data_IF_049259475669
#
_entry.id   IF_049259475669
#
_cell.length_a   1.000
_cell.length_b   1.000
_cell.length_c   1.000
_cell.angle_alpha   90.00
_cell.angle_beta   90.00
_cell.angle_gamma   90.00
#
_symmetry.space_group_name_H-M   'P 1'
#
loop_
_entity.id
_entity.type
_entity.pdbx_description
1 polymer ?
#
# COMPACT_ATOMS: atom_id res chain seq x y z
N UNK A 1 -60.10 4.80 48.82
CA UNK A 1 -59.58 3.64 49.49
C UNK A 1 -59.58 2.41 48.99
N UNK A 2 -58.97 2.23 48.12
CA UNK A 2 -58.71 0.89 47.10
C UNK A 2 -57.11 0.45 46.93
N UNK A 3 -56.66 -0.40 47.32
CA UNK A 3 -54.76 -0.11 47.26
C UNK A 3 -54.18 -0.35 45.95
N UNK A 4 -53.64 -0.06 45.01
CA UNK A 4 -52.31 -0.34 44.00
C UNK A 4 -51.74 -1.32 44.97
N UNK A 5 -51.65 -2.31 43.90
CA UNK A 5 -50.62 -3.57 43.40
C UNK A 5 -49.81 -3.18 42.98
N UNK A 6 -48.88 -2.70 42.84
CA UNK A 6 -47.31 -2.34 42.31
C UNK A 6 -46.72 -3.52 41.91
N UNK A 7 -47.07 -4.25 40.91
CA UNK A 7 -45.85 -5.59 41.00
C UNK A 7 -44.74 -5.00 40.37
N UNK A 8 -43.77 -5.01 40.84
CA UNK A 8 -42.24 -4.73 40.67
C UNK A 8 -41.71 -6.29 40.58
N UNK A 9 -41.65 -6.02 39.15
CA UNK A 9 -40.74 -7.31 38.35
C UNK A 9 -39.58 -7.33 38.91
N UNK A 10 -38.71 -7.49 40.04
CA UNK A 10 -37.18 -7.47 39.75
C UNK A 10 -37.06 -8.63 39.21
N UNK A 11 -36.07 -7.90 37.67
CA UNK A 11 -35.59 -9.01 36.89
C UNK A 11 -34.04 -9.22 38.05
N UNK A 12 -33.75 -10.23 38.46
CA UNK A 12 -32.46 -10.86 39.29
C UNK A 12 -32.00 -11.58 37.87
N UNK A 13 -31.34 -10.33 37.35
CA UNK A 13 -29.53 -10.78 36.50
C UNK A 13 -28.69 -11.55 37.97
N UNK A 14 -29.19 -13.15 37.84
CA UNK A 14 -28.00 -13.79 38.50
C UNK A 14 -26.26 -13.79 37.94
N UNK A 15 -26.17 -13.14 37.80
CA UNK A 15 -24.91 -13.20 37.46
C UNK A 15 -23.79 -13.94 38.49
N UNK A 16 -23.85 -15.69 37.40
CA UNK A 16 -23.29 -16.64 38.07
C UNK A 16 -21.82 -16.56 37.22
N UNK A 17 -20.78 -16.27 38.42
CA UNK A 17 -19.64 -16.17 38.18
C UNK A 17 -19.19 -17.67 38.65
N UNK A 18 -19.75 -18.78 37.40
CA UNK A 18 -19.37 -20.09 38.01
C UNK A 18 -17.95 -20.26 36.85
N UNK A 19 -17.09 -20.95 37.00
CA UNK A 19 -15.78 -21.69 36.48
C UNK A 19 -16.83 -22.31 35.29
N UNK A 20 -16.48 -21.83 34.16
CA UNK A 20 -17.25 -22.49 32.73
C UNK A 20 -16.58 -24.12 33.00
N UNK A 21 -17.00 -25.23 32.36
CA UNK A 21 -16.38 -26.27 31.84
C UNK A 21 -15.70 -25.85 30.35
N UNK A 22 -15.97 -24.15 30.12
CA UNK A 22 -14.53 -24.36 29.28
C UNK A 22 -13.22 -23.83 30.06
N UNK A 23 -13.66 -22.81 30.76
CA UNK A 23 -12.31 -22.83 31.76
C UNK A 23 -11.77 -23.68 32.30
N UNK A 24 -12.55 -24.78 32.85
CA UNK A 24 -11.70 -25.76 34.07
C UNK A 24 -10.63 -26.59 32.50
N UNK A 25 -11.47 -27.06 31.90
CA UNK A 25 -10.08 -27.59 30.67
C UNK A 25 -9.71 -27.01 30.32
N UNK A 26 -9.85 -25.90 29.75
CA UNK A 26 -8.87 -25.36 29.05
C UNK A 26 -7.55 -24.67 29.73
N UNK A 27 -8.00 -24.58 31.32
CA UNK A 27 -6.94 -24.45 31.90
C UNK A 27 -5.73 -25.09 31.77
N UNK A 28 -6.02 -26.68 31.54
CA UNK A 28 -5.35 -27.86 31.48
C UNK A 28 -4.63 -28.16 29.94
N UNK A 29 -5.56 -27.43 28.95
CA UNK A 29 -5.56 -27.86 27.45
C UNK A 29 -4.74 -26.30 26.69
N UNK A 30 -4.86 -25.18 27.39
CA UNK A 30 -4.42 -23.91 26.56
C UNK A 30 -4.19 -22.77 28.10
N UNK A 31 -3.58 -22.96 29.09
CA UNK A 31 -3.42 -22.26 30.25
C UNK A 31 -3.30 -20.53 29.81
N UNK A 32 -2.35 -20.40 28.56
CA UNK A 32 -1.93 -19.11 28.58
C UNK A 32 -3.32 -18.33 28.00
N UNK A 33 -4.09 -18.87 27.38
CA UNK A 33 -5.57 -18.06 26.62
C UNK A 33 -6.53 -18.30 28.36
N UNK A 34 -6.40 -19.11 28.62
CA UNK A 34 -7.45 -18.69 30.06
C UNK A 34 -7.20 -17.28 30.95
N UNK A 35 -5.47 -17.45 31.06
CA UNK A 35 -5.03 -16.38 31.87
C UNK A 35 -4.95 -15.01 31.23
N UNK A 36 -4.86 -15.55 30.01
CA UNK A 36 -5.32 -13.97 29.09
C UNK A 36 -6.79 -13.13 29.33
N UNK A 37 -7.89 -14.50 29.10
CA UNK A 37 -9.23 -14.19 29.20
C UNK A 37 -9.15 -13.76 30.68
N UNK A 38 -9.27 -14.69 31.71
CA UNK A 38 -9.40 -13.82 32.87
C UNK A 38 -8.52 -11.91 33.68
N UNK A 39 -7.31 -12.15 32.72
CA UNK A 39 -6.93 -10.64 32.89
C UNK A 39 -7.58 -9.47 31.99
N UNK A 40 -8.76 -9.96 31.27
CA UNK A 40 -9.10 -9.18 30.72
C UNK A 40 -10.37 -8.89 31.44
N UNK A 41 -11.01 -7.64 30.82
CA UNK A 41 -11.98 -7.35 31.48
C UNK A 41 -13.90 -7.83 31.66
N UNK A 42 -13.21 -8.68 30.11
CA UNK A 42 -15.09 -9.49 29.50
C UNK A 42 -14.82 -10.53 30.37
N UNK A 43 -14.10 -11.25 30.80
CA UNK A 43 -14.23 -12.59 32.11
C UNK A 43 -14.85 -12.16 33.47
N UNK A 44 -14.90 -10.61 33.52
CA UNK A 44 -15.88 -10.72 35.10
C UNK A 44 -17.58 -10.40 34.68
N UNK A 45 -18.00 -10.80 33.54
CA UNK A 45 -18.92 -10.30 32.79
C UNK A 45 -19.70 -12.03 32.06
N UNK A 46 -18.54 -12.28 31.45
CA UNK A 46 -19.27 -13.79 30.37
C UNK A 46 -18.41 -14.75 30.42
N UNK A 47 -18.74 -15.39 29.92
CA UNK A 47 -17.91 -17.19 29.68
C UNK A 47 -17.27 -17.08 28.27
N UNK A 48 -16.28 -18.10 28.10
CA UNK A 48 -15.89 -18.52 26.67
C UNK A 48 -17.35 -18.56 25.75
N UNK A 49 -18.27 -19.36 25.97
CA UNK A 49 -19.16 -19.61 25.22
C UNK A 49 -20.33 -18.36 24.40
N UNK A 50 -20.32 -17.25 25.14
CA UNK A 50 -20.69 -16.05 24.38
C UNK A 50 -20.08 -15.41 23.23
N UNK A 51 -19.05 -15.79 22.85
CA UNK A 51 -18.15 -15.98 21.76
C UNK A 51 -17.97 -17.27 20.69
N UNK A 52 -17.86 -18.05 21.70
CA UNK A 52 -17.68 -19.49 20.81
C UNK A 52 -18.65 -20.19 20.74
N UNK A 53 -19.59 -20.10 21.07
CA UNK A 53 -20.75 -21.31 20.95
C UNK A 53 -20.56 -22.16 22.67
N UNK A 54 -21.41 -23.28 21.98
CA UNK A 54 -21.57 -24.12 22.96
C UNK A 54 -21.54 -25.47 22.92
N UNK A 55 -21.18 -25.99 21.31
CA UNK A 55 -21.24 -26.98 20.56
C UNK A 55 -19.86 -28.21 20.35
N UNK A 56 -18.50 -27.15 20.68
CA UNK A 56 -17.50 -28.01 21.05
C UNK A 56 -17.85 -28.74 22.80
N UNK A 57 -17.28 -29.57 22.91
CA UNK A 57 -17.31 -30.13 24.59
C UNK A 57 -16.30 -31.15 24.88
N UNK A 58 -15.14 -31.58 23.38
CA UNK A 58 -14.36 -32.47 23.81
C UNK A 58 -13.01 -31.89 22.68
N UNK A 59 -12.32 -32.82 22.80
CA UNK A 59 -10.69 -32.44 21.90
C UNK A 59 -11.16 -32.85 20.51
N UNK A 60 -11.88 -33.84 20.18
CA UNK A 60 -12.42 -34.46 18.89
C UNK A 60 -13.45 -33.75 18.49
N UNK A 61 -13.66 -32.79 18.65
CA UNK A 61 -15.13 -31.47 18.11
C UNK A 61 -14.52 -30.06 18.30
N UNK A 62 -13.44 -30.01 18.42
CA UNK A 62 -12.68 -28.66 18.11
C UNK A 62 -13.75 -27.36 17.29
N UNK A 63 -14.12 -28.13 15.91
CA UNK A 63 -14.42 -27.83 14.63
C UNK A 63 -15.61 -27.05 15.03
N UNK A 64 -16.67 -27.49 16.11
CA UNK A 64 -17.59 -27.08 16.26
C UNK A 64 -17.94 -25.96 17.22
N UNK A 65 -16.71 -25.24 17.53
CA UNK A 65 -16.62 -23.91 18.11
C UNK A 65 -16.44 -22.90 17.06
N UNK A 66 -17.72 -22.25 17.43
CA UNK A 66 -17.48 -20.88 16.81
C UNK A 66 -16.44 -20.52 16.87
N UNK A 67 -16.14 -19.25 15.74
CA UNK A 67 -15.10 -18.15 15.69
C UNK A 67 -15.76 -16.97 15.42
N UNK A 68 -15.38 -15.70 16.71
CA UNK A 68 -15.85 -15.00 16.64
C UNK A 68 -15.89 -14.02 14.84
N UNK A 69 -16.71 -13.56 14.62
CA UNK A 69 -16.67 -11.99 13.26
C UNK A 69 -16.87 -11.07 13.84
N UNK A 70 -16.66 -9.85 13.64
CA UNK A 70 -17.22 -8.28 13.80
C UNK A 70 -18.23 -8.47 14.31
N UNK A 71 -19.18 -9.31 13.56
CA UNK A 71 -20.98 -9.38 14.46
C UNK A 71 -20.93 -9.97 15.54
N UNK A 72 -20.20 -10.77 15.88
CA UNK A 72 -20.23 -11.59 17.26
C UNK A 72 -20.03 -10.08 18.04
N UNK A 73 -18.81 -8.96 17.87
CA UNK A 73 -18.68 -8.59 18.63
C UNK A 73 -20.18 -7.07 18.38
N UNK A 74 -20.28 -7.19 17.24
CA UNK A 74 -21.76 -6.05 17.26
C UNK A 74 -22.69 -6.06 18.22
N UNK A 75 -23.08 -7.35 18.82
CA UNK A 75 -24.20 -7.35 19.43
C UNK A 75 -23.98 -6.32 20.73
N UNK A 76 -22.91 -6.96 21.19
CA UNK A 76 -22.43 -5.46 22.56
C UNK A 76 -22.05 -4.04 22.37
N UNK A 77 -21.18 -4.27 21.24
CA UNK A 77 -20.35 -3.12 20.86
C UNK A 77 -21.02 -2.10 19.64
N UNK A 78 -22.20 -2.06 19.22
CA UNK A 78 -22.71 -1.75 17.79
C UNK A 78 -21.80 -0.04 17.13
N UNK A 79 -21.67 0.70 18.48
CA UNK A 79 -21.24 1.80 18.13
C UNK A 79 -19.99 2.11 17.42
N UNK A 80 -19.07 1.26 18.18
CA UNK A 80 -17.84 0.70 17.54
C UNK A 80 -17.34 -0.44 16.08
N UNK A 81 -18.54 -1.05 16.01
CA UNK A 81 -18.41 -1.62 14.82
C UNK A 81 -19.11 -0.63 13.86
N UNK A 82 -20.33 0.02 14.09
CA UNK A 82 -20.69 1.38 12.74
C UNK A 82 -19.65 2.41 12.17
N UNK A 83 -18.57 2.81 13.34
CA UNK A 83 -17.78 3.47 13.53
C UNK A 83 -16.87 3.27 12.32
N UNK A 84 -15.80 1.56 12.74
CA UNK A 84 -15.19 0.93 12.11
C UNK A 84 -15.19 0.72 10.99
N UNK A 85 -17.17 -0.03 10.40
CA UNK A 85 -17.41 -0.17 9.44
C UNK A 85 -17.43 1.10 8.60
N UNK A 86 -17.71 1.96 8.79
CA UNK A 86 -17.61 3.74 8.01
C UNK A 86 -16.00 4.06 7.42
N UNK A 87 -14.87 3.10 8.11
CA UNK A 87 -13.44 3.50 8.38
C UNK A 87 -12.93 2.68 7.19
N UNK A 88 -11.88 2.70 6.83
CA UNK A 88 -10.47 2.15 5.80
C UNK A 88 -10.32 0.91 5.93
N UNK A 89 -10.04 0.06 6.91
CA UNK A 89 -9.93 -0.75 8.07
C UNK A 89 -10.82 -2.06 7.42
N UNK A 90 -12.21 -1.35 7.43
CA UNK A 90 -13.50 -2.61 7.11
C UNK A 90 -13.41 -3.17 5.79
N UNK A 91 -12.76 -2.09 4.86
CA UNK A 91 -12.49 -2.50 3.75
C UNK A 91 -11.31 -2.75 3.08
N UNK A 92 -10.24 -3.25 3.89
CA UNK A 92 -9.01 -3.46 3.79
C UNK A 92 -8.76 -5.24 3.04
N UNK A 93 -9.74 -5.54 3.23
CA UNK A 93 -9.27 -7.06 2.16
C UNK A 93 -10.14 -6.53 0.73
N UNK A 94 -11.03 -5.36 0.66
CA UNK A 94 -11.24 -5.61 -0.73
C UNK A 94 -10.16 -4.94 -1.75
N UNK A 95 -9.41 -3.79 -0.96
CA UNK A 95 -8.36 -3.34 -1.72
C UNK A 95 -7.12 -4.01 -1.87
N UNK A 96 -7.03 -4.91 -1.01
CA UNK A 96 -5.95 -6.22 -1.00
C UNK A 96 -6.38 -7.05 -2.29
N UNK A 97 -7.63 -7.71 -2.38
CA UNK A 97 -7.97 -8.94 -3.07
C UNK A 97 -7.97 -8.08 -5.02
N UNK A 98 -8.02 -6.93 -5.21
CA UNK A 98 -7.89 -6.38 -6.16
C UNK A 98 -6.36 -6.02 -7.00
N UNK A 99 -5.39 -6.13 -5.86
CA UNK A 99 -4.13 -6.37 -6.39
C UNK A 99 -3.62 -7.17 -7.37
N UNK A 100 -3.77 -7.29 -8.87
CA UNK A 100 -3.47 -8.27 -9.83
C UNK A 100 -2.43 -9.18 -9.45
N UNK A 101 -1.05 -7.89 -8.65
CA UNK A 101 0.26 -8.86 -8.54
C UNK A 101 0.07 -9.93 -7.00
N UNK A 102 -0.72 -10.15 -6.77
CA UNK A 102 -1.23 -11.31 -5.69
C UNK A 102 -1.59 -12.64 -6.43
N UNK A 103 -1.41 -12.56 -7.51
CA UNK A 103 -1.48 -14.02 -8.74
C UNK A 103 0.03 -14.57 -8.65
N UNK A 104 1.17 -13.63 -8.23
CA UNK A 104 2.82 -14.13 -8.60
C UNK A 104 3.64 -13.84 -7.43
N UNK A 105 2.69 -14.25 -6.24
CA UNK A 105 2.94 -14.41 -4.99
C UNK A 105 3.27 -15.81 -4.33
N UNK A 106 4.33 -16.79 -3.68
CA UNK A 106 4.35 -17.41 -3.18
C UNK A 106 2.69 -18.30 -2.47
N UNK A 107 2.50 -19.23 -2.82
CA UNK A 107 0.97 -19.86 -2.77
C UNK A 107 0.26 -19.38 -1.10
N UNK A 108 1.79 -19.56 -0.11
CA UNK A 108 1.29 -19.52 1.57
C UNK A 108 1.02 -17.92 1.84
N UNK A 109 1.38 -17.34 0.83
CA UNK A 109 1.23 -15.81 1.20
C UNK A 109 -0.06 -15.31 0.06
N UNK A 110 -0.18 -16.45 -0.96
CA UNK A 110 -1.32 -15.94 -2.00
C UNK A 110 -3.09 -16.34 -1.47
N UNK A 111 -3.05 -17.82 -0.87
CA UNK A 111 -3.81 -18.54 -0.84
C UNK A 111 -4.63 -17.79 0.81
N UNK A 112 -4.17 -16.68 0.99
CA UNK A 112 -4.95 -15.71 2.41
C UNK A 112 -5.40 -16.76 3.41
N UNK A 113 -4.97 -17.66 3.54
CA UNK A 113 -4.93 -19.09 4.64
C UNK A 113 -3.52 -18.53 5.52
N UNK A 114 -3.69 -18.33 6.80
CA UNK A 114 -2.22 -18.61 7.65
C UNK A 114 -1.79 -18.09 8.09
N UNK A 115 -1.95 -16.54 7.84
CA UNK A 115 -1.31 -15.21 8.35
C UNK A 115 0.16 -14.99 7.96
N UNK A 116 0.56 -15.35 6.96
CA UNK A 116 2.05 -15.54 6.35
C UNK A 116 2.34 -14.62 5.65
N UNK A 117 1.09 -13.81 4.68
CA UNK A 117 1.72 -13.06 3.55
C UNK A 117 0.78 -11.24 3.84
N UNK A 118 0.06 -11.02 3.01
CA UNK A 118 -0.97 -9.87 2.58
C UNK A 118 -2.42 -9.87 3.86
N UNK A 119 -2.33 -11.26 3.76
CA UNK A 119 -3.56 -11.64 4.92
C UNK A 119 -3.34 -11.52 6.49
N UNK A 120 -1.89 -11.26 6.57
CA UNK A 120 -1.54 -11.39 8.14
C UNK A 120 -1.87 -9.57 8.74
N UNK A 121 -2.31 -9.21 7.50
CA UNK A 121 -2.14 -6.87 7.99
C UNK A 121 -3.55 -7.42 7.41
N UNK A 122 -4.28 -7.34 6.20
CA UNK A 122 -5.24 -7.08 5.86
C UNK A 122 -6.63 -8.05 5.99
N UNK A 123 -6.67 -8.87 6.88
CA UNK A 123 -7.66 -9.61 7.30
C UNK A 123 -8.64 -8.63 8.34
N UNK A 124 -7.91 -7.62 8.87
CA UNK A 124 -8.60 -6.50 9.68
C UNK A 124 -9.71 -6.29 8.60
N UNK A 125 -9.86 -6.27 7.30
CA UNK A 125 -11.25 -6.17 6.27
C UNK A 125 -12.01 -7.70 6.11
N UNK A 126 -11.62 -8.45 7.06
CA UNK A 126 -12.77 -9.73 6.73
C UNK A 126 -13.51 -9.72 7.06
N UNK A 127 -14.90 -9.75 6.61
CA UNK A 127 -15.73 -9.39 7.45
C UNK A 127 -17.06 -10.73 7.00
N UNK A 128 -16.92 -11.22 6.09
CA UNK A 128 -17.29 -12.48 5.43
C UNK A 128 -16.75 -13.69 6.18
N UNK A 129 -18.17 -14.85 7.10
CA UNK A 129 -17.60 -15.99 7.01
C UNK A 129 -17.76 -16.80 6.00
N UNK A 130 -17.13 -16.71 5.14
CA UNK A 130 -17.36 -17.82 3.95
C UNK A 130 -16.01 -19.04 3.94
N UNK A 131 -15.96 -19.45 5.08
CA UNK A 131 -14.97 -20.45 5.23
C UNK A 131 -14.04 -20.76 5.06
N UNK A 132 -13.28 -19.91 4.56
CA UNK A 132 -11.90 -19.94 4.38
C UNK A 132 -10.77 -19.17 5.18
N UNK A 133 -11.40 -18.84 6.19
CA UNK A 133 -10.69 -18.16 7.63
C UNK A 133 -11.14 -18.77 9.01
N UNK A 134 -11.03 -19.66 9.26
CA UNK A 134 -11.52 -20.48 10.41
C UNK A 134 -11.13 -19.40 11.35
N UNK A 135 -9.94 -18.95 11.55
CA UNK A 135 -9.16 -18.56 13.29
C UNK A 135 -8.53 -17.35 12.91
N UNK A 136 -9.06 -16.14 13.99
CA UNK A 136 -8.43 -14.96 13.57
C UNK A 136 -9.14 -14.12 12.66
N UNK A 137 -10.33 -14.08 12.07
CA UNK A 137 -11.51 -13.34 11.56
C UNK A 137 -11.99 -12.33 12.23
N UNK A 138 -11.81 -12.35 13.32
CA UNK A 138 -12.69 -11.47 14.24
C UNK A 138 -12.67 -10.18 13.52
N UNK A 139 -11.83 -9.39 13.31
CA UNK A 139 -10.96 -8.28 12.97
C UNK A 139 -10.95 -7.15 14.56
N UNK A 140 -11.87 -7.57 15.20
CA UNK A 140 -11.93 -6.40 16.29
C UNK A 140 -10.53 -6.58 17.25
N UNK A 141 -10.07 -8.26 16.98
CA UNK A 141 -8.76 -8.17 17.75
C UNK A 141 -7.31 -7.98 17.75
N UNK A 142 -7.69 -6.90 15.99
CA UNK A 142 -6.37 -6.40 15.56
C UNK A 142 -5.03 -5.08 16.64
N UNK A 143 -6.28 -4.48 17.28
CA UNK A 143 -5.21 -3.92 18.24
C UNK A 143 -5.57 -3.73 19.54
N UNK A 144 -6.45 -4.24 19.92
CA UNK A 144 -6.73 -5.35 21.45
C UNK A 144 -6.80 -6.90 21.55
N UNK A 145 -5.88 -7.21 21.21
CA UNK A 145 -5.69 -8.42 21.21
C UNK A 145 -5.90 -9.46 21.80
N UNK A 146 -6.95 -10.66 21.12
CA UNK A 146 -7.10 -11.59 22.10
C UNK A 146 -6.10 -12.16 23.21
N UNK A 147 -6.86 -13.03 24.05
CA UNK A 147 -7.91 -12.97 24.45
C UNK A 147 -8.02 -11.57 26.01
N UNK A 148 -7.19 -11.04 25.97
CA UNK A 148 -7.28 -9.83 27.20
C UNK A 148 -8.36 -8.74 26.68
N UNK A 149 -8.04 -8.42 25.16
CA UNK A 149 -9.13 -7.32 24.67
C UNK A 149 -8.76 -5.74 25.48
N UNK A 150 -7.34 -5.57 25.76
CA UNK A 150 -7.34 -4.17 26.22
C UNK A 150 -7.62 -2.92 25.66
N UNK A 151 -8.23 -2.66 26.65
CA UNK A 151 -8.43 -0.93 26.03
C UNK A 151 -6.57 -0.34 25.99
N UNK A 152 -6.19 -0.48 26.99
CA UNK A 152 -4.94 -0.22 27.58
C UNK A 152 -3.55 -0.24 26.12
N UNK A 153 -3.84 -1.53 25.77
CA UNK A 153 -2.77 -2.16 24.74
C UNK A 153 -3.41 -1.57 22.93
N UNK A 154 -4.53 -1.50 23.17
CA UNK A 154 -5.00 -0.78 21.92
C UNK A 154 -4.91 0.82 22.01
N UNK A 155 -4.31 1.59 22.71
CA UNK A 155 -3.95 2.82 23.10
C UNK A 155 -2.69 3.07 22.75
N UNK A 156 -1.75 2.58 22.39
CA UNK A 156 -0.42 2.56 22.52
C UNK A 156 -0.08 1.91 21.10
N UNK A 157 0.79 3.06 20.63
CA UNK A 157 1.19 3.37 19.23
C UNK A 157 1.62 1.68 18.64
N UNK A 158 1.98 0.92 19.33
CA UNK A 158 2.80 -0.51 19.17
C UNK A 158 1.97 -0.98 18.96
N UNK A 159 0.32 -0.85 18.83
CA UNK A 159 -0.14 -1.61 18.64
C UNK A 159 -0.74 -1.76 16.99
N UNK A 160 -0.42 -0.61 16.29
CA UNK A 160 -0.63 0.05 14.96
C UNK A 160 0.91 -0.70 14.17
N UNK A 161 1.97 -1.28 14.98
CA UNK A 161 3.26 -1.47 14.45
C UNK A 161 3.47 -2.76 13.28
N UNK A 162 2.58 -3.44 13.99
CA UNK A 162 2.54 -5.09 12.95
C UNK A 162 2.14 -5.23 11.43
N UNK A 163 1.21 -4.44 11.42
CA UNK A 163 0.94 -3.16 10.25
C UNK A 163 1.42 -2.39 9.08
N UNK A 164 1.72 -0.92 10.32
CA UNK A 164 2.10 -0.10 9.99
C UNK A 164 3.81 0.48 9.67
N UNK A 165 4.45 -0.67 9.24
CA UNK A 165 5.58 -0.70 9.33
C UNK A 165 6.17 -0.72 8.22
N UNK A 166 7.74 -0.98 7.92
CA UNK A 166 8.86 -1.59 6.65
C UNK A 166 8.65 -0.69 5.17
N UNK A 167 8.55 -1.45 4.36
CA UNK A 167 9.06 -1.23 2.51
C UNK A 167 8.00 0.17 2.16
N UNK A 168 6.94 -0.25 2.41
CA UNK A 168 6.16 0.82 1.38
C UNK A 168 5.29 1.29 2.28
N UNK A 169 5.50 1.82 3.56
CA UNK A 169 4.52 2.59 4.99
C UNK A 169 5.03 2.21 6.16
N UNK A 170 5.95 2.85 6.56
CA UNK A 170 6.61 2.56 7.10
C UNK A 170 6.44 4.11 8.27
N UNK A 171 5.20 3.85 8.89
CA UNK A 171 4.40 4.88 9.35
C UNK A 171 5.10 5.19 10.74
N UNK A 172 5.27 3.73 11.43
CA UNK A 172 5.43 3.59 12.62
C UNK A 172 6.78 4.32 13.00
N UNK A 173 7.92 3.88 12.12
CA UNK A 173 9.33 4.78 11.96
C UNK A 173 9.18 5.83 11.71
N UNK A 174 8.46 6.66 10.57
CA UNK A 174 8.06 7.83 10.89
C UNK A 174 7.80 8.89 11.98
N UNK A 175 6.74 8.20 12.75
CA UNK A 175 6.39 8.79 13.69
C UNK A 175 7.46 8.35 15.05
N UNK A 176 8.13 7.77 15.58
CA UNK A 176 8.62 7.05 16.53
C UNK A 176 10.08 8.01 16.31
N UNK A 177 10.38 7.95 15.15
CA UNK A 177 11.60 8.85 15.06
C UNK A 177 11.23 10.46 14.54
N UNK A 178 10.10 11.04 14.65
CA UNK A 178 9.65 12.48 14.92
C UNK A 178 9.73 12.84 16.27
N UNK A 179 9.47 14.33 16.12
CA UNK A 179 9.35 14.89 17.44
C UNK A 179 8.14 14.30 18.51
N UNK A 180 7.04 13.62 17.85
CA UNK A 180 6.15 13.69 18.86
C UNK A 180 6.75 11.84 19.34
N UNK A 181 7.43 10.91 18.15
CA UNK A 181 7.53 9.71 18.68
C UNK A 181 8.80 9.82 20.06
N UNK A 182 9.48 10.69 19.37
CA UNK A 182 10.71 10.62 21.07
C UNK A 182 10.48 11.58 22.22
N UNK A 183 9.23 12.28 21.85
CA UNK A 183 8.56 13.28 22.89
C UNK A 183 8.39 11.71 23.59
N UNK A 184 7.49 11.26 23.40
CA UNK A 184 6.61 10.00 24.23
C UNK A 184 7.77 8.79 24.60
N UNK A 185 8.73 8.15 23.55
CA UNK A 185 9.80 7.31 24.10
C UNK A 185 10.46 7.88 25.29
N UNK A 186 10.97 9.15 25.68
CA UNK A 186 11.11 9.85 26.59
C UNK A 186 10.60 10.01 27.89
N UNK A 187 9.36 9.89 27.94
CA UNK A 187 7.83 10.60 28.71
C UNK A 187 7.31 9.35 29.00
N UNK A 188 7.12 8.79 28.42
CA UNK A 188 5.30 7.92 28.25
C UNK A 188 4.60 8.23 27.81
N UNK A 189 3.34 8.15 28.16
CA UNK A 189 2.15 8.34 28.07
C UNK A 189 1.22 9.67 28.81
N UNK A 190 2.53 10.71 28.78
CA UNK A 190 2.04 12.06 29.40
C UNK A 190 0.63 13.13 29.25
N UNK A 191 0.17 12.62 27.94
CA UNK A 191 -0.18 13.93 27.29
C UNK A 191 0.32 14.69 26.63
N UNK A 192 1.78 14.79 26.54
CA UNK A 192 2.54 15.77 25.73
C UNK A 192 2.80 15.45 24.47
N UNK A 193 3.04 14.17 23.85
CA UNK A 193 3.00 14.20 22.21
C UNK A 193 1.71 12.96 21.92
N UNK A 194 1.34 13.26 20.77
CA UNK A 194 0.43 12.46 20.20
C UNK A 194 0.41 11.25 19.78
N UNK A 195 0.07 10.18 20.00
CA UNK A 195 0.21 8.87 19.57
C UNK A 195 -0.30 8.90 18.43
N UNK A 196 -0.36 7.48 17.42
CA UNK A 196 -1.26 7.06 15.82
C UNK A 196 -2.74 7.47 16.39
N UNK A 197 -2.91 6.53 17.44
CA UNK A 197 -4.31 6.39 17.98
C UNK A 197 -5.02 8.29 17.98
N UNK A 198 -4.39 9.15 18.72
CA UNK A 198 -4.39 10.57 19.18
C UNK A 198 -5.06 11.41 17.70
N UNK A 199 -4.24 10.88 16.49
CA UNK A 199 -4.45 11.43 15.46
C UNK A 199 -5.67 11.05 14.73
N UNK A 200 -5.65 9.19 14.32
CA UNK A 200 -6.34 8.71 13.62
C UNK A 200 -7.63 8.29 14.14
N UNK A 201 -7.48 8.04 15.50
CA UNK A 201 -8.87 7.87 16.29
C UNK A 201 -9.11 8.55 17.24
N UNK A 202 -9.25 10.04 17.04
CA UNK A 202 -9.57 10.92 17.89
C UNK A 202 -10.86 10.89 18.96
N UNK A 203 -10.72 10.91 20.10
CA UNK A 203 -12.21 10.63 20.98
C UNK A 203 -12.64 8.80 21.10
N UNK A 204 -11.30 8.00 20.62
CA UNK A 204 -11.71 6.42 20.29
C UNK A 204 -12.58 6.24 19.08
N UNK A 205 -12.86 7.09 18.01
CA UNK A 205 -13.26 6.76 17.18
C UNK A 205 -12.59 5.41 16.19
N UNK A 206 -13.53 4.90 15.86
CA UNK A 206 -13.00 3.40 14.97
C UNK A 206 -12.98 3.73 13.89
N UNK A 207 -13.65 5.07 12.76
CA UNK A 207 -13.59 4.93 11.49
C UNK A 207 -12.04 5.61 11.59
N UNK A 208 -11.25 4.95 11.20
CA UNK A 208 -9.68 5.11 10.73
C UNK A 208 -9.97 5.98 9.16
N UNK A 209 -9.74 7.21 9.15
CA UNK A 209 -9.50 7.64 7.51
C UNK A 209 -9.02 8.79 7.69
N UNK A 210 -8.10 9.02 6.47
CA UNK A 210 -7.45 9.81 6.60
C UNK A 210 -7.76 10.80 4.68
N UNK A 211 -7.62 12.08 5.12
CA UNK A 211 -7.59 12.93 3.21
C UNK A 211 -7.26 12.21 1.97
N UNK A 212 -5.91 12.13 2.09
CA UNK A 212 -4.94 11.51 0.79
C UNK A 212 -5.21 10.21 0.95
N UNK A 213 -5.70 8.98 1.73
CA UNK A 213 -6.08 7.68 1.65
C UNK A 213 -4.37 7.05 1.62
N UNK A 214 -3.85 6.03 1.02
CA UNK A 214 -2.80 5.47 0.87
C UNK A 214 -1.72 5.69 -0.17
N UNK A 215 -2.28 6.40 -1.30
CA UNK A 215 -1.84 6.77 -2.92
C UNK A 215 -1.91 8.31 -2.83
N UNK A 216 -2.03 8.77 -1.86
CA UNK A 216 -1.95 10.30 -1.59
C UNK A 216 -2.46 10.60 -2.96
N UNK A 217 -3.93 9.98 -3.67
CA UNK A 217 -4.35 10.18 -5.22
C UNK A 217 -6.11 10.67 -4.63
N UNK A 218 -6.43 11.61 -5.41
CA UNK A 218 -8.20 12.37 -5.31
C UNK A 218 -8.48 12.84 -6.41
N UNK A 219 -9.81 12.89 -6.86
CA UNK A 219 -10.80 13.20 -8.22
C UNK A 219 -11.73 14.18 -7.67
N UNK A 220 -11.77 15.30 -8.24
CA UNK A 220 -10.57 16.15 -8.91
C UNK A 220 -9.72 16.92 -8.50
N UNK A 221 -8.70 17.45 -9.47
CA UNK A 221 -7.65 18.06 -8.96
C UNK A 221 -7.82 19.08 -9.74
N UNK A 222 -7.67 20.87 -9.12
CA UNK A 222 -8.02 22.04 -9.97
C UNK A 222 -6.63 22.73 -10.37
N UNK A 223 -5.50 22.18 -10.30
CA UNK A 223 -4.35 22.56 -10.88
C UNK A 223 -4.28 21.93 -12.30
N UNK A 224 -4.06 22.41 -12.96
CA UNK A 224 -4.01 21.61 -14.72
C UNK A 224 -2.68 20.76 -14.57
N UNK A 225 -1.90 21.58 -13.85
CA UNK A 225 -0.37 20.50 -14.55
C UNK A 225 -0.67 19.60 -13.34
N UNK A 226 -1.17 19.45 -12.13
CA UNK A 226 -0.95 18.75 -11.00
C UNK A 226 -1.48 17.53 -11.31
N UNK A 227 -2.92 17.61 -12.62
CA UNK A 227 -3.97 17.10 -12.63
C UNK A 227 -3.36 16.00 -13.67
N UNK A 228 -2.48 16.72 -15.05
CA UNK A 228 -1.95 15.48 -16.36
C UNK A 228 -0.94 14.60 -15.09
N UNK A 229 -0.18 15.01 -14.37
CA UNK A 229 0.77 14.24 -13.42
C UNK A 229 -0.31 13.26 -12.76
N UNK A 230 -1.45 13.22 -12.21
CA UNK A 230 -1.88 12.68 -11.39
C UNK A 230 -2.85 11.68 -12.26
N UNK A 231 -3.49 12.25 -13.50
CA UNK A 231 -3.96 11.21 -14.80
C UNK A 231 -2.93 10.28 -15.14
N UNK A 232 -1.69 10.69 -15.48
CA UNK A 232 -0.71 9.57 -15.80
C UNK A 232 -0.45 8.76 -14.73
N UNK A 233 -0.55 8.60 -13.39
CA UNK A 233 -0.20 7.93 -12.30
C UNK A 233 -1.76 6.83 -11.98
N UNK A 234 -2.57 7.48 -12.24
CA UNK A 234 -4.56 7.10 -12.34
C UNK A 234 -4.26 6.14 -13.62
N UNK A 235 -3.69 6.14 -14.65
CA UNK A 235 -3.10 5.39 -16.13
C UNK A 235 -2.82 4.73 -15.87
N UNK A 236 -1.09 4.80 -15.52
CA UNK A 236 -0.30 3.83 -14.51
C UNK A 236 -0.60 2.88 -13.85
N UNK A 237 -1.96 2.69 -13.08
CA UNK A 237 -2.66 2.40 -12.21
C UNK A 237 -3.36 1.10 -12.52
N UNK A 238 -3.93 1.62 -13.79
CA UNK A 238 -5.02 1.04 -14.42
C UNK A 238 -6.49 1.85 -14.22
N UNK A 239 -6.17 2.39 -13.25
CA UNK A 239 -8.00 3.48 -13.13
C UNK A 239 -8.45 3.76 -13.67
N UNK A 240 -7.93 4.62 -15.04
CA UNK A 240 -8.58 5.34 -15.86
C UNK A 240 -7.75 4.40 -17.02
N UNK A 241 -8.45 4.80 -18.22
CA UNK A 241 -7.91 4.22 -19.90
C UNK A 241 -6.82 5.23 -20.31
N UNK A 242 -6.23 4.64 -21.32
CA UNK A 242 -5.52 5.53 -22.31
C UNK A 242 -5.92 7.18 -22.79
N UNK A 243 -7.56 7.32 -22.86
CA UNK A 243 -8.16 8.38 -22.52
C UNK A 243 -8.62 9.08 -21.93
N UNK A 244 -8.41 8.55 -20.86
CA UNK A 244 -8.71 9.02 -19.34
C UNK A 244 -10.15 8.60 -18.71
N UNK A 245 -10.82 7.59 -19.65
CA UNK A 245 -12.50 7.17 -18.98
C UNK A 245 -11.68 6.23 -17.69
N UNK A 246 -12.70 6.10 -16.79
CA UNK A 246 -12.98 5.04 -15.70
C UNK A 246 -12.98 3.48 -16.49
N UNK A 247 -12.02 2.88 -15.63
CA UNK A 247 -12.07 1.33 -15.76
C UNK A 247 -12.47 0.48 -14.77
N UNK A 248 -12.58 -1.02 -14.63
CA UNK A 248 -13.22 -1.28 -14.15
C UNK A 248 -12.28 -1.41 -12.36
N UNK A 249 -11.29 -1.15 -12.33
CA UNK A 249 -10.20 -1.13 -10.86
C UNK A 249 -11.03 0.45 -10.09
N UNK A 250 -11.73 1.73 -11.35
CA UNK A 250 -12.55 2.63 -10.74
C UNK A 250 -13.05 2.26 -9.22
N UNK A 251 -14.44 1.31 -10.02
CA UNK A 251 -15.71 0.47 -9.30
C UNK A 251 -14.99 0.23 -7.69
N UNK A 252 -13.26 -0.78 -7.79
CA UNK A 252 -13.05 -1.17 -6.49
C UNK A 252 -12.63 -0.07 -5.73
N UNK A 253 -12.20 0.74 -6.34
CA UNK A 253 -11.38 2.25 -5.64
C UNK A 253 -12.32 2.73 -5.14
N UNK A 254 -13.65 2.89 -5.51
CA UNK A 254 -14.93 3.51 -4.83
C UNK A 254 -15.20 2.64 -3.77
N UNK A 255 -15.54 1.29 -3.98
CA UNK A 255 -16.12 0.09 -3.31
C UNK A 255 -15.02 -0.27 -1.95
N UNK A 256 -13.69 -0.36 -1.93
CA UNK A 256 -12.62 0.03 -1.25
C UNK A 256 -12.72 1.13 -0.44
N UNK A 257 -12.80 1.67 -1.36
CA UNK A 257 -13.04 3.89 -0.17
C UNK A 257 -11.43 3.57 -0.08
N UNK A 258 -10.55 3.39 -1.65
CA UNK A 258 -9.16 3.54 -1.59
C UNK A 258 -8.65 4.95 -1.68
N UNK A 259 -9.47 6.02 -2.36
CA UNK A 259 -9.15 7.75 -2.36
C UNK A 259 -10.42 8.06 -2.26
N UNK A 260 -10.10 9.45 -1.61
CA UNK A 260 -11.41 10.77 -1.61
C UNK A 260 -12.14 10.44 -3.35
N UNK A 261 -13.35 10.81 -3.50
CA UNK A 261 -13.97 10.87 -4.50
C UNK A 261 -14.13 12.26 -4.66
N UNK A 262 -14.44 13.37 -3.68
CA UNK A 262 -14.99 14.34 -3.71
C UNK A 262 -14.07 15.44 -2.95
N UNK A 263 -14.35 16.79 -2.88
CA UNK A 263 -13.57 17.89 -2.37
C UNK A 263 -13.82 18.07 -0.62
N UNK A 264 -14.97 17.60 -0.78
CA UNK A 264 -15.91 17.72 0.39
C UNK A 264 -15.65 16.60 1.12
N UNK A 265 -15.15 15.65 0.87
CA UNK A 265 -14.77 14.25 1.59
C UNK A 265 -13.31 14.27 2.48
N UNK A 266 -12.76 14.98 1.18
CA UNK A 266 -11.53 14.88 1.93
C UNK A 266 -11.36 16.78 2.87
N UNK A 267 -12.07 17.23 2.44
CA UNK A 267 -12.54 18.16 3.24
C UNK A 267 -12.14 18.40 4.44
N UNK A 268 -13.45 17.20 4.79
CA UNK A 268 -13.81 17.19 5.75
C UNK A 268 -12.94 16.05 6.64
N UNK A 269 -12.25 15.37 6.14
CA UNK A 269 -10.70 14.34 6.90
C UNK A 269 -9.87 15.77 6.99
N UNK A 270 -9.54 16.47 6.24
CA UNK A 270 -8.23 17.58 6.41
C UNK A 270 -9.03 18.30 7.93
N UNK A 271 -10.05 19.16 7.97
CA UNK A 271 -10.46 20.06 8.54
C UNK A 271 -10.36 18.58 10.37
N UNK A 272 -10.69 17.27 9.94
CA UNK A 272 -10.87 16.57 11.40
C UNK A 272 -9.22 16.70 11.97
N UNK A 273 -8.17 17.01 11.19
CA UNK A 273 -7.08 16.32 11.11
C UNK A 273 -6.57 17.99 12.05
N UNK A 274 -6.83 18.86 11.58
CA UNK A 274 -7.04 20.56 12.09
C UNK A 274 -7.09 20.87 13.50
N UNK A 275 -8.44 20.01 13.53
CA UNK A 275 -9.14 20.42 15.07
C UNK A 275 -8.11 19.35 16.15
N UNK A 276 -7.29 18.02 15.75
CA UNK A 276 -6.32 17.38 16.30
C UNK A 276 -5.45 18.61 16.43
N UNK A 277 -4.63 18.53 15.38
CA UNK A 277 -3.26 19.47 15.68
C UNK A 277 -3.49 20.62 16.37
N UNK A 278 -4.86 21.46 16.44
CA UNK A 278 -5.05 22.21 16.92
C UNK A 278 -5.57 22.30 18.90
N UNK A 279 -5.54 21.07 19.22
CA UNK A 279 -4.89 20.74 20.82
C UNK A 279 -3.75 21.40 21.22
N UNK A 280 -2.81 21.37 20.60
CA UNK A 280 -1.26 21.60 20.81
C UNK A 280 -0.55 22.87 19.73
N UNK A 281 -1.43 23.20 18.70
CA UNK A 281 -0.53 23.98 18.28
C UNK A 281 -1.70 24.87 17.87
N UNK A 282 -1.03 26.43 17.10
CA UNK A 282 -2.00 27.49 16.43
C UNK A 282 -2.62 26.12 15.45
N UNK A 283 -3.99 26.86 14.87
CA UNK A 283 -4.26 26.55 13.82
C UNK A 283 -3.63 26.81 13.24
N UNK A 284 -2.97 27.84 12.68
CA UNK A 284 -2.60 28.43 11.34
C UNK A 284 -0.94 27.54 11.08
N UNK A 285 -0.32 27.64 12.29
CA UNK A 285 0.77 26.63 12.55
C UNK A 285 0.38 25.07 11.54
N UNK A 286 -0.99 24.46 11.84
CA UNK A 286 -1.47 23.33 11.74
C UNK A 286 -1.64 23.52 10.36
N UNK A 287 -2.48 24.15 9.62
CA UNK A 287 -2.64 24.48 8.52
C UNK A 287 -1.35 24.55 7.27
N UNK A 288 -0.53 25.28 7.43
CA UNK A 288 0.83 25.88 6.85
C UNK A 288 1.75 23.93 6.80
N UNK A 289 1.88 23.93 7.56
CA UNK A 289 2.62 22.55 7.58
C UNK A 289 2.13 21.33 6.84
N UNK A 290 0.77 21.22 6.78
CA UNK A 290 -0.11 20.07 6.07
C UNK A 290 -0.24 20.82 4.67
N UNK A 291 -0.33 22.07 4.49
CA UNK A 291 -0.14 22.20 3.04
C UNK A 291 1.29 22.16 2.36
N UNK A 292 2.04 22.45 3.36
CA UNK A 292 3.32 21.97 3.04
C UNK A 292 3.52 20.01 2.34
N UNK A 293 3.03 19.78 3.36
CA UNK A 293 2.61 17.96 3.27
C UNK A 293 2.34 17.97 2.00
N UNK A 294 0.93 18.76 1.38
CA UNK A 294 0.34 18.98 0.16
C UNK A 294 1.64 19.22 -1.01
N UNK A 295 2.25 20.29 -0.91
CA UNK A 295 3.41 20.39 -2.20
C UNK A 295 4.24 19.43 -2.12
N UNK A 296 4.61 18.48 -1.19
CA UNK A 296 5.70 17.58 -1.01
C UNK A 296 4.74 16.34 -1.98
N UNK A 297 3.37 16.20 -2.06
CA UNK A 297 2.66 15.07 -2.90
C UNK A 297 2.81 15.89 -4.25
N UNK A 298 2.65 17.05 -4.76
CA UNK A 298 2.68 17.34 -5.69
C UNK A 298 3.77 17.51 -6.26
N UNK A 299 5.27 17.57 -5.40
CA UNK A 299 6.31 17.60 -6.57
C UNK A 299 6.66 16.40 -6.46
N UNK A 300 6.70 15.22 -5.97
CA UNK A 300 6.80 13.55 -5.84
C UNK A 300 5.88 12.73 -7.25
N UNK A 301 4.43 13.27 -7.25
CA UNK A 301 3.69 13.45 -8.40
C UNK A 301 4.56 13.41 -9.78
N UNK A 302 4.87 14.91 -9.69
CA UNK A 302 5.62 14.85 -10.84
C UNK A 302 6.54 14.53 -11.18
N UNK A 303 7.66 14.07 -10.66
CA UNK A 303 9.15 13.47 -10.46
C UNK A 303 8.26 11.79 -10.96
N UNK A 304 7.65 11.66 -10.64
CA UNK A 304 7.21 9.93 -10.28
C UNK A 304 6.20 9.64 -11.94
N UNK A 305 5.11 10.68 -12.19
CA UNK A 305 4.63 10.73 -13.78
C UNK A 305 5.67 11.04 -14.92
N UNK A 306 6.46 11.70 -14.75
CA UNK A 306 7.59 11.94 -15.84
C UNK A 306 8.56 10.36 -15.73
N UNK A 307 8.84 9.60 -14.96
CA UNK A 307 9.18 8.23 -14.90
C UNK A 307 8.11 7.72 -15.21
N UNK A 308 7.09 7.16 -15.34
CA UNK A 308 6.22 6.45 -15.78
C UNK A 308 6.14 7.11 -17.66
N UNK A 309 6.28 8.18 -17.45
CA UNK A 309 5.65 8.47 -18.92
C UNK A 309 7.32 8.08 -19.82
N UNK A 310 8.56 8.41 -18.89
CA UNK A 310 9.67 7.66 -19.84
C UNK A 310 9.33 6.19 -20.17
N UNK A 311 9.17 5.20 -18.67
CA UNK A 311 8.95 3.85 -19.29
C UNK A 311 7.81 3.46 -20.18
N UNK A 312 6.66 4.26 -20.38
CA UNK A 312 5.26 4.11 -21.35
C UNK A 312 6.00 4.19 -22.73
N UNK A 313 6.84 5.23 -22.91
CA UNK A 313 7.71 5.58 -24.18
C UNK A 313 8.01 4.25 -25.12
N UNK A 314 9.00 3.34 -24.00
CA UNK A 314 9.91 2.65 -24.60
C UNK A 314 8.39 1.02 -24.79
N UNK A 315 7.30 1.19 -24.09
CA UNK A 315 6.51 0.45 -25.06
C UNK A 315 5.67 1.05 -25.56
N UNK A 316 5.71 2.23 -26.21
CA UNK A 316 4.70 2.68 -27.05
C UNK A 316 5.75 2.19 -28.66
N UNK A 317 6.54 2.49 -28.21
CA UNK A 317 8.05 2.36 -29.55
C UNK A 317 8.00 1.03 -29.76
N UNK A 318 7.79 -0.07 -28.85
CA UNK A 318 7.82 -1.68 -28.83
C UNK A 318 9.21 -1.64 -28.48
N UNK A 319 9.90 -1.29 -27.15
CA UNK A 319 11.24 -1.70 -27.15
C UNK A 319 10.95 -2.13 -26.13
N UNK A 320 10.16 -2.08 -25.13
CA UNK A 320 9.65 -3.07 -23.86
C UNK A 320 8.50 -3.83 -24.38
N UNK A 321 8.03 -5.40 -24.23
CA UNK A 321 7.19 -5.61 -24.61
C UNK A 321 5.78 -5.97 -23.89
N UNK A 322 4.46 -5.36 -23.75
CA UNK A 322 3.76 -5.44 -23.15
C UNK A 322 3.18 -6.66 -23.20
N UNK A 323 2.73 -7.56 -21.84
CA UNK A 323 2.49 -8.75 -21.50
C UNK A 323 1.14 -8.90 -22.00
N UNK A 324 0.45 -9.84 -22.92
CA UNK A 324 -0.76 -10.06 -23.09
C UNK A 324 -2.11 -9.88 -22.05
N UNK A 325 -1.75 -9.98 -20.74
CA UNK A 325 -2.77 -9.68 -19.85
C UNK A 325 -2.84 -8.28 -19.21
N UNK A 326 -2.06 -7.24 -19.56
CA UNK A 326 -1.96 -6.21 -19.33
C UNK A 326 -2.94 -5.38 -19.98
N UNK A 327 -3.82 -4.58 -19.61
CA UNK A 327 -4.56 -3.80 -20.06
C UNK A 327 -3.96 -2.21 -20.30
N UNK A 328 -2.97 -1.96 -19.82
CA UNK A 328 -2.01 -0.49 -20.07
C UNK A 328 -0.51 -0.75 -19.50
N UNK A 329 0.45 -0.18 -20.22
CA UNK A 329 1.66 -0.71 -19.97
C UNK A 329 2.21 1.08 -19.69
N UNK A 330 3.32 1.22 -18.51
CA UNK A 330 3.42 0.13 -17.47
C UNK A 330 2.80 0.00 -16.92
N UNK A 331 1.80 -1.24 -15.99
CA UNK A 331 0.72 -1.45 -15.15
C UNK A 331 1.42 -1.78 -13.58
N UNK A 332 1.22 -0.28 -12.73
CA UNK A 332 2.31 -0.18 -11.78
C UNK A 332 1.28 -1.35 -10.46
N UNK A 333 0.55 -2.14 -10.41
CA UNK A 333 0.01 -3.06 -9.79
C UNK A 333 0.31 -4.68 -9.94
N UNK A 334 1.34 -4.38 -11.27
CA UNK A 334 1.88 -6.14 -11.62
C UNK A 334 3.32 -6.39 -11.44
N UNK A 335 3.78 -5.24 -9.99
CA UNK A 335 5.26 -5.60 -10.08
C UNK A 335 6.18 -6.83 -9.61
N UNK A 336 5.39 -8.10 -9.37
CA UNK A 336 6.43 -9.29 -9.53
C UNK A 336 6.71 -9.93 -11.09
N UNK A 337 5.99 -9.59 -12.01
CA UNK A 337 6.21 -9.34 -13.46
C UNK A 337 7.00 -8.82 -14.59
N UNK A 338 7.66 -7.69 -13.88
CA UNK A 338 8.68 -6.89 -14.28
C UNK A 338 9.73 -7.50 -15.03
N UNK A 339 9.91 -7.55 -16.26
CA UNK A 339 10.97 -7.93 -17.08
C UNK A 339 12.62 -7.58 -16.67
N UNK A 340 12.16 -6.37 -16.42
CA UNK A 340 13.40 -5.26 -17.17
C UNK A 340 14.15 -4.67 -15.69
N UNK A 341 15.56 -4.13 -15.24
CA UNK A 341 15.86 -3.29 -14.64
C UNK A 341 14.73 -2.08 -14.48
N UNK A 342 14.55 -1.39 -15.92
CA UNK A 342 13.77 0.32 -15.35
C UNK A 342 12.59 -0.37 -15.03
N UNK A 343 11.72 -1.45 -15.05
CA UNK A 343 10.39 -1.58 -14.76
C UNK A 343 10.44 -1.77 -12.98
N UNK A 344 11.04 -2.47 -12.75
CA UNK A 344 11.99 -2.72 -11.27
C UNK A 344 12.29 -1.45 -10.56
N UNK A 345 13.23 -0.52 -11.19
CA UNK A 345 13.12 0.61 -10.74
C UNK A 345 12.16 1.58 -10.74
N UNK A 346 11.19 1.79 -11.51
CA UNK A 346 9.44 2.38 -11.51
C UNK A 346 8.60 1.78 -10.16
N UNK A 347 8.83 0.20 -10.16
CA UNK A 347 8.04 -0.20 -8.72
C UNK A 347 8.85 0.38 -7.99
N UNK A 348 9.81 0.22 -7.35
CA UNK A 348 11.02 1.45 -5.67
C UNK A 348 10.17 2.61 -6.09
N UNK A 349 10.33 3.04 -7.05
CA UNK A 349 10.06 4.41 -7.04
C UNK A 349 8.63 4.71 -7.12
N UNK A 350 7.37 3.91 -7.02
CA UNK A 350 5.84 3.96 -6.65
C UNK A 350 5.53 3.27 -5.24
N UNK A 351 6.14 1.87 -5.02
CA UNK A 351 6.18 2.13 -3.87
C UNK A 351 6.89 1.71 -2.24
N UNK A 352 8.06 2.31 -2.52
CA UNK A 352 9.05 2.59 -2.13
C UNK A 352 9.40 4.15 -1.43
N UNK A 353 9.92 4.44 -2.72
CA UNK A 353 10.04 6.20 -2.49
C UNK A 353 9.20 7.17 -2.40
N UNK A 354 8.35 6.75 -3.49
CA UNK A 354 7.41 7.97 -3.38
C UNK A 354 6.45 8.21 -1.96
N UNK A 355 6.50 6.91 -1.44
CA UNK A 355 5.52 6.54 -0.31
C UNK A 355 6.37 7.43 0.89
N UNK A 356 7.28 7.07 1.06
CA UNK A 356 8.34 7.80 1.84
C UNK A 356 8.66 9.45 2.06
N UNK A 357 8.53 10.02 0.67
CA UNK A 357 8.25 11.18 0.55
C UNK A 357 7.14 12.16 1.31
N UNK A 358 6.14 11.62 1.01
CA UNK A 358 4.66 12.15 1.33
C UNK A 358 4.86 11.67 2.76
N UNK A 359 4.52 10.70 2.69
CA UNK A 359 4.20 9.87 4.25
C UNK A 359 5.21 10.20 5.73
N UNK A 360 6.31 10.46 5.24
CA UNK A 360 7.24 11.57 5.86
C UNK A 360 6.88 13.16 5.92
N UNK A 361 6.32 13.63 4.92
CA UNK A 361 6.23 14.87 5.12
C UNK A 361 4.88 14.71 6.43
N UNK A 362 3.81 14.21 6.14
CA UNK A 362 2.72 14.50 7.21
C UNK A 362 3.08 13.39 8.48
N UNK A 363 4.00 12.78 9.22
CA UNK A 363 4.49 12.39 9.84
C UNK A 363 5.48 12.93 10.49
N UNK A 364 5.61 14.55 10.07
CA UNK A 364 6.90 15.30 10.36
C UNK A 364 8.18 14.73 11.09
N UNK A 365 8.49 13.83 9.82
CA UNK A 365 9.78 12.69 9.70
C UNK A 365 10.49 13.82 8.07
N UNK A 366 11.43 14.91 8.86
CA UNK A 366 12.55 15.30 7.68
C UNK A 366 13.51 14.09 6.73
N UNK A 367 13.52 12.73 7.85
CA UNK A 367 14.69 11.82 7.38
C UNK A 367 13.73 11.25 6.47
N UNK A 368 12.56 10.54 6.66
CA UNK A 368 11.79 10.09 5.56
C UNK A 368 11.70 11.25 4.44
N UNK A 369 11.07 12.07 4.81
CA UNK A 369 10.52 12.71 4.02
C UNK A 369 12.00 13.34 2.74
N UNK A 370 13.15 13.37 3.35
CA UNK A 370 14.34 13.58 2.64
C UNK A 370 15.36 12.30 2.16
N UNK A 371 15.56 11.78 2.81
CA UNK A 371 17.09 10.74 2.83
C UNK A 371 15.88 9.53 2.20
N UNK A 372 15.08 9.32 2.56
CA UNK A 372 14.47 7.60 2.50
C UNK A 372 13.68 7.94 1.29
N UNK A 373 12.87 8.97 0.89
CA UNK A 373 11.97 9.66 -0.09
C UNK A 373 12.26 10.20 -0.96
N UNK A 374 12.20 11.74 -0.81
CA UNK A 374 12.72 12.20 -1.80
C UNK A 374 14.18 11.94 -2.50
N UNK A 375 14.94 12.20 -2.22
CA UNK A 375 16.44 11.72 -2.80
C UNK A 375 16.47 10.42 -3.79
N UNK A 376 16.03 9.25 -2.78
CA UNK A 376 16.04 8.15 -3.64
C UNK A 376 14.89 8.61 -4.83
N UNK A 377 13.92 8.73 -4.64
CA UNK A 377 12.72 9.32 -5.86
C UNK A 377 13.63 9.74 -7.01
N UNK A 378 13.97 11.06 -6.85
CA UNK A 378 15.05 11.87 -7.89
C UNK A 378 16.25 10.90 -8.75
N UNK A 379 17.23 10.06 -7.48
CA UNK A 379 18.00 9.17 -7.83
C UNK A 379 17.36 8.15 -8.97
N UNK A 380 16.33 7.42 -8.62
CA UNK A 380 15.13 6.77 -9.21
C UNK A 380 15.16 7.23 -10.98
N UNK A 381 14.32 8.52 -11.08
CA UNK A 381 14.26 8.96 -12.42
C UNK A 381 15.53 9.05 -13.29
N UNK A 382 16.74 9.07 -12.76
CA UNK A 382 17.77 9.95 -13.04
C UNK A 382 18.06 8.33 -13.80
N UNK A 383 18.33 7.16 -13.02
CA UNK A 383 18.57 6.14 -13.49
C UNK A 383 17.59 5.28 -14.42
N UNK A 384 16.34 5.65 -14.27
CA UNK A 384 15.36 5.07 -15.45
C UNK A 384 15.52 6.32 -16.97
N UNK A 385 16.05 7.10 -16.94
CA UNK A 385 15.93 8.15 -17.93
C UNK A 385 16.89 7.72 -18.52
N UNK A 386 18.14 7.26 -17.82
CA UNK A 386 19.52 6.81 -18.49
C UNK A 386 19.47 5.05 -19.07
N UNK A 387 18.77 4.41 -18.66
CA UNK A 387 18.56 2.94 -18.74
C UNK A 387 17.58 3.04 -20.48
N UNK A 388 16.63 4.19 -19.42
CA UNK A 388 15.74 4.12 -21.50
C UNK A 388 16.05 4.71 -22.80
N UNK A 389 17.61 5.69 -22.56
CA UNK A 389 18.16 6.05 -23.64
C UNK A 389 19.35 5.22 -24.34
N UNK A 390 19.53 4.29 -23.12
CA UNK A 390 20.65 3.20 -23.66
C UNK A 390 19.45 2.09 -24.28
N UNK A 391 18.29 1.61 -24.14
CA UNK A 391 17.66 0.70 -24.88
C UNK A 391 17.46 1.74 -26.05
N UNK A 392 16.76 2.54 -25.89
CA UNK A 392 16.51 3.29 -27.45
C UNK A 392 18.00 2.95 -28.56
N UNK A 393 18.88 3.54 -27.81
CA UNK A 393 20.62 3.73 -28.75
C UNK A 393 20.57 1.80 -29.32
N UNK A 394 20.35 0.81 -28.25
CA UNK A 394 20.49 -0.69 -28.53
C UNK A 394 19.24 -1.03 -29.73
N UNK A 395 18.44 -0.36 -29.68
CA UNK A 395 17.21 -0.81 -30.67
C UNK A 395 17.78 0.05 -32.22
N UNK A 396 18.50 0.97 -31.90
CA UNK A 396 18.77 1.52 -33.02
C UNK A 396 19.36 0.57 -33.88
N UNK A 397 20.57 0.42 -33.24
CA UNK A 397 21.31 -0.25 -33.49
C UNK A 397 21.48 -1.67 -34.02
N UNK A 398 20.68 -2.71 -33.54
CA UNK A 398 19.94 -3.51 -33.80
C UNK A 398 19.13 -3.30 -35.32
N UNK A 399 18.86 -2.61 -35.56
CA UNK A 399 17.77 -2.07 -36.52
C UNK A 399 18.94 -1.46 -38.00
N UNK A 400 20.30 -0.59 -37.43
CA UNK A 400 21.31 -0.30 -38.50
C UNK A 400 21.80 -1.73 -38.95
N UNK A 401 21.81 -2.59 -37.77
CA UNK A 401 23.16 -4.12 -37.82
C UNK A 401 21.91 -4.64 -39.54
N UNK A 402 20.35 -5.01 -38.58
CA UNK A 402 19.41 -5.25 -39.68
C UNK A 402 19.40 -5.26 -40.74
N UNK A 403 19.71 -3.30 -41.21
CA UNK A 403 19.63 -2.86 -42.74
C UNK A 403 20.69 -3.64 -43.23
N UNK A 404 21.79 -3.61 -42.56
CA UNK A 404 23.14 -3.53 -43.44
C UNK A 404 23.03 -5.27 -43.68
N UNK A 405 22.51 -6.11 -42.92
CA UNK A 405 22.68 -7.67 -43.38
C UNK A 405 21.74 -7.38 -44.32
N UNK A 406 20.39 -7.29 -44.64
CA UNK A 406 19.13 -7.38 -45.78
C UNK A 406 20.34 -6.48 -46.98
N UNK A 407 20.99 -5.61 -47.16
CA UNK A 407 21.42 -5.02 -48.02
C UNK A 407 22.67 -6.17 -48.41
N UNK A 408 23.20 -6.82 -47.91
CA UNK A 408 24.25 -7.03 -48.49
C UNK A 408 23.77 -9.06 -48.75
N UNK A 409 22.56 -9.16 -48.73
CA UNK A 409 21.13 -10.43 -48.83
C UNK A 409 21.10 -10.22 -50.56
N UNK A 410 21.00 -9.08 -50.72
CA UNK A 410 19.89 -8.43 -52.02
C UNK A 410 21.12 -8.99 -53.02
N UNK A 411 20.82 -10.10 -53.95
CA UNK A 411 21.85 -10.05 -54.96
C UNK A 411 22.49 -8.95 -55.51
N UNK A 412 23.34 -8.30 -56.14
CA UNK A 412 24.06 -7.45 -56.99
C UNK A 412 23.20 -8.43 -58.25
N UNK A 413 22.69 -7.08 -58.65
CA UNK A 413 22.05 -7.16 -60.32
C UNK A 413 22.92 -7.15 -61.30
N UNK A 414 23.40 -8.35 -61.93
CA UNK A 414 25.08 -8.47 -63.03
C UNK A 414 24.25 -7.46 -63.68
N UNK A 415 25.61 -6.34 -63.54
CA UNK A 415 25.68 -5.36 -64.92
C UNK A 415 26.45 -6.34 -66.09
N UNK A 416 25.59 -6.39 -67.12
CA UNK A 416 25.74 -7.23 -68.21
C UNK A 416 26.66 -6.19 -68.86
N UNK A 417 28.12 -6.77 -68.67
CA UNK A 417 29.41 -5.84 -69.57
C UNK A 417 29.73 -5.73 -70.75
N UNK A 418 28.97 -5.06 -72.25
CA UNK A 418 29.32 -5.67 -73.38
C UNK A 418 30.55 -5.42 -73.57
N UNK A 419 31.25 -6.45 -74.20
CA UNK A 419 32.97 -6.57 -74.47
C UNK A 419 33.15 -5.27 -75.59
N UNK A 420 34.16 -4.60 -75.82
CA UNK A 420 35.29 -3.94 -76.96
C UNK A 420 36.43 -4.11 -76.79
N UNK A 421 37.06 -4.66 -77.45
CA UNK A 421 38.47 -5.03 -77.42
C UNK A 421 39.46 -3.69 -77.90
N UNK A 422 40.72 -3.86 -76.83
CA UNK A 422 41.69 -3.75 -77.50
C UNK A 422 42.27 -2.69 -77.65
N UNK A 423 43.50 -1.98 -77.02
CA UNK A 423 44.92 -1.64 -76.75
C UNK A 423 45.00 -1.02 -75.42
N UNK A 424 46.85 -1.49 -75.56
CA UNK A 424 48.12 -0.70 -75.58
C UNK A 424 47.70 -0.35 -73.48
N UNK A 425 49.13 -1.52 -73.52
CA UNK A 425 50.66 -1.03 -72.10
C UNK A 425 50.46 0.17 -71.59
N UNK A 426 50.97 -0.30 -70.34
CA UNK A 426 52.44 0.79 -70.16
C UNK A 426 52.30 0.32 -68.28
N UNK A 427 53.51 0.21 -68.20
CA UNK A 427 53.56 -0.04 -66.43
C UNK A 427 53.88 1.64 -66.29
N UNK A 428 54.22 1.66 -64.72
CA UNK A 428 54.98 2.13 -63.89
C UNK A 428 54.87 1.33 -62.07
N UNK A 429 56.05 1.40 -61.68
CA UNK A 429 56.55 0.81 -60.32
C UNK A 429 56.52 2.22 -59.87
N UNK A 430 56.46 1.50 -57.94
CA UNK A 430 57.01 2.43 -57.01
C UNK A 430 55.93 2.92 -56.21
N UNK A 431 56.18 3.02 -54.94
CA UNK A 431 57.11 2.64 -53.69
C UNK A 431 56.43 2.82 -52.50
N UNK A 432 56.25 1.81 -51.68
CA UNK A 432 57.01 0.97 -50.29
C UNK A 432 57.03 2.23 -49.64
N UNK A 433 56.39 2.29 -48.28
CA UNK A 433 56.95 2.89 -47.04
C UNK A 433 56.42 4.34 -46.44
N UNK A 434 55.04 3.99 -45.12
CA UNK A 434 55.46 3.44 -43.95
C UNK A 434 55.90 4.18 -42.99
N UNK A 435 55.08 4.27 -41.55
CA UNK A 435 55.42 4.95 -40.32
C UNK A 435 56.16 6.37 -39.73
N UNK A 436 55.06 6.75 -38.90
CA UNK A 436 55.07 7.39 -37.62
C UNK A 436 55.41 8.51 -37.34
N UNK A 437 54.95 9.56 -36.49
CA UNK A 437 55.17 10.31 -35.16
C UNK A 437 54.31 10.37 -34.84
N UNK A 438 54.27 10.62 -33.07
CA UNK A 438 53.12 11.02 -32.15
C UNK A 438 53.09 12.35 -31.72
N UNK A 439 52.44 12.64 -30.89
CA UNK A 439 52.44 13.66 -29.99
C UNK A 439 52.31 15.15 -30.22
N UNK A 440 51.52 16.03 -30.18
CA UNK A 440 51.04 16.98 -28.50
C UNK A 440 50.41 17.73 -28.28
N UNK A 441 49.55 17.70 -27.21
CA UNK A 441 48.75 18.49 -26.46
C UNK A 441 48.89 19.68 -26.93
N UNK A 442 47.50 20.51 -26.67
CA UNK A 442 46.61 21.72 -26.15
C UNK A 442 45.56 21.12 -25.65
#
# INVERSE_FOLDING_TARGET
MRPLIAILAAFLIAGVASGSECIDCHKAVTPGIVDQWLSGNMSKHFSCEVCHGNEHKSSNDWEKAKMPTPETCKACHPQQYEQYASGKHYYAWIAMKAIPALQHIPTPQRDLEGFKGCSGCHKIGYIEDKGAYKYGAAACDSCHTRHKFSKEEARKPEACLPCHMGFDHPQYEMWSTSKHGVIYRIEGDTGRAPKCQTCHMPEGNHAVMTAWGFLALRVPEDDEEWWKDRVTILQALGVLDENGNPTERFEIVKAGKVARLSKEEWQAERERMIKVCSQCHSENFAREQLEAADKMIREADRVFAEAIRTVKELYDLGILEKPEDWKYAPDLLQFYEVKTPIEEELYLMFLEYRMRTFQGAFHMNPDYSHWYGWAPLKASLVKIKYEAEKLKAEKLKEKTTENTKEAKETPEAEKETKKTPGFGVLLSLAGISAAYFARRKL
#
